data_IF_482773507104
#
_entry.id   IF_482773507104
#
_cell.length_a   1.000
_cell.length_b   1.000
_cell.length_c   1.000
_cell.angle_alpha   90.00
_cell.angle_beta   90.00
_cell.angle_gamma   90.00
#
_symmetry.space_group_name_H-M   'P 1'
#
loop_
_entity.id
_entity.type
_entity.pdbx_description
1 polymer ?
#
# COMPACT_ATOMS: atom_id res chain seq x y z
N UNK A 1 10.01 -17.69 21.46
CA UNK A 1 8.72 -17.70 20.43
C UNK A 1 9.17 -17.03 19.08
N UNK A 2 9.32 -17.81 18.13
CA UNK A 2 9.92 -17.06 16.82
C UNK A 2 8.62 -16.02 16.42
N UNK A 3 8.97 -14.98 16.09
CA UNK A 3 8.12 -13.96 15.06
C UNK A 3 7.43 -14.53 13.52
N UNK A 4 8.06 -15.96 13.24
CA UNK A 4 7.47 -15.93 12.08
C UNK A 4 6.40 -17.30 12.11
N UNK A 5 6.29 -17.80 11.02
CA UNK A 5 5.13 -18.96 10.78
C UNK A 5 6.10 -19.87 10.63
N UNK A 6 5.89 -20.96 11.40
CA UNK A 6 6.67 -22.59 11.24
C UNK A 6 6.05 -23.01 9.63
N UNK A 7 7.09 -24.00 8.55
CA UNK A 7 6.56 -24.45 7.79
C UNK A 7 5.28 -25.27 7.99
N UNK A 8 4.78 -25.78 8.70
CA UNK A 8 3.44 -26.44 9.35
C UNK A 8 2.37 -25.75 9.68
N UNK A 9 2.66 -25.07 9.77
CA UNK A 9 1.35 -23.88 10.46
C UNK A 9 1.00 -22.85 8.60
N UNK A 10 2.38 -22.93 8.37
CA UNK A 10 2.07 -22.03 6.54
C UNK A 10 1.39 -23.08 5.65
N UNK A 11 1.91 -24.47 5.87
CA UNK A 11 1.76 -25.51 4.82
C UNK A 11 -0.26 -25.58 5.32
N UNK A 12 -0.39 -25.54 6.70
CA UNK A 12 -1.95 -26.31 7.21
C UNK A 12 -2.92 -24.59 6.68
N UNK A 13 -2.64 -23.69 6.98
CA UNK A 13 -2.64 -21.94 6.22
C UNK A 13 -3.42 -22.40 4.74
N UNK A 14 -2.23 -23.21 3.66
CA UNK A 14 -2.40 -23.30 2.30
C UNK A 14 -3.25 -24.49 2.12
N UNK A 15 -3.18 -25.04 2.66
CA UNK A 15 -3.82 -26.33 2.44
C UNK A 15 -2.54 -27.36 1.53
N UNK A 16 -1.11 -27.06 1.31
CA UNK A 16 -0.48 -27.49 0.35
C UNK A 16 0.53 -28.40 1.94
N UNK A 17 1.32 -29.55 1.26
CA UNK A 17 2.49 -29.86 1.93
C UNK A 17 4.05 -28.94 2.12
N UNK A 18 4.34 -29.25 3.41
CA UNK A 18 5.62 -28.47 3.79
C UNK A 18 6.71 -28.47 2.86
N UNK A 19 7.10 -29.51 1.83
CA UNK A 19 7.75 -29.02 1.13
C UNK A 19 7.43 -28.85 -0.15
N UNK A 20 6.31 -28.55 -0.68
CA UNK A 20 5.72 -27.80 -2.03
C UNK A 20 6.27 -26.19 -1.43
N UNK A 21 7.00 -25.50 -1.29
CA UNK A 21 8.17 -24.34 -1.72
C UNK A 21 7.42 -23.81 -2.48
N UNK A 22 7.36 -23.87 -3.89
CA UNK A 22 7.15 -23.12 -4.63
C UNK A 22 5.51 -22.84 -4.76
N UNK A 23 5.14 -23.96 -4.73
CA UNK A 23 3.28 -23.73 -4.32
C UNK A 23 2.84 -22.75 -3.42
N UNK A 24 3.86 -22.59 -2.19
CA UNK A 24 3.34 -21.57 -0.97
C UNK A 24 3.61 -20.34 -1.37
N UNK A 25 5.16 -20.25 -2.48
CA UNK A 25 5.26 -18.38 -2.94
C UNK A 25 4.06 -18.45 -4.38
N UNK A 26 3.56 -19.21 -4.70
CA UNK A 26 2.24 -18.72 -5.65
C UNK A 26 1.29 -18.28 -5.31
N UNK A 27 0.96 -19.27 -3.93
CA UNK A 27 0.00 -18.84 -3.27
C UNK A 27 -0.09 -17.20 -2.58
N UNK A 28 1.26 -17.06 -1.90
CA UNK A 28 1.35 -15.70 -1.16
C UNK A 28 1.03 -14.69 -2.22
N UNK A 29 1.93 -15.04 -3.48
CA UNK A 29 1.59 -13.55 -4.40
C UNK A 29 0.21 -13.32 -4.99
N UNK A 30 -0.71 -14.96 -4.96
CA UNK A 30 -1.59 -14.70 -5.56
C UNK A 30 -3.00 -14.12 -4.63
N UNK A 31 -2.27 -14.31 -3.12
CA UNK A 31 -3.29 -13.40 -2.65
C UNK A 31 -2.61 -11.90 -1.69
N UNK A 32 -1.30 -11.61 -2.52
CA UNK A 32 -0.76 -10.51 -1.95
C UNK A 32 -0.58 -10.34 -0.93
N UNK A 33 -0.07 -11.47 0.23
CA UNK A 33 0.79 -11.53 1.12
C UNK A 33 2.11 -11.32 1.31
N UNK A 34 2.53 -10.80 2.40
CA UNK A 34 3.79 -10.38 2.77
C UNK A 34 4.50 -11.33 2.98
N UNK A 35 5.66 -11.48 2.73
CA UNK A 35 6.54 -13.18 2.71
C UNK A 35 8.09 -12.49 2.74
N UNK A 36 9.16 -13.16 3.49
CA UNK A 36 10.43 -12.70 3.18
C UNK A 36 10.97 -14.06 3.18
N UNK A 37 12.06 -14.26 2.05
CA UNK A 37 12.88 -15.33 1.64
C UNK A 37 13.63 -16.15 2.39
N UNK A 38 13.85 -17.08 3.12
CA UNK A 38 14.82 -17.44 3.72
C UNK A 38 16.29 -17.83 2.80
N UNK A 39 17.40 -18.04 3.57
CA UNK A 39 18.82 -18.26 2.55
C UNK A 39 18.26 -19.79 1.85
N UNK A 40 17.49 -20.61 2.73
CA UNK A 40 17.19 -22.16 1.90
C UNK A 40 16.24 -21.82 1.15
N UNK A 41 15.66 -20.63 0.56
CA UNK A 41 14.46 -20.58 0.06
C UNK A 41 13.27 -20.51 0.70
N UNK A 42 12.53 -20.79 1.61
CA UNK A 42 11.30 -21.18 2.46
C UNK A 42 10.92 -19.48 2.69
N UNK A 43 9.84 -19.33 2.15
CA UNK A 43 8.67 -18.60 2.37
C UNK A 43 8.22 -17.81 3.97
N UNK A 44 9.00 -17.10 4.68
CA UNK A 44 9.07 -16.95 6.02
C UNK A 44 7.38 -15.65 6.02
N UNK A 45 6.23 -15.92 6.53
CA UNK A 45 4.79 -14.80 6.87
C UNK A 45 5.69 -14.63 8.70
N UNK A 46 5.17 -13.14 8.86
CA UNK A 46 5.30 -12.86 10.49
C UNK A 46 4.10 -13.55 10.77
N UNK A 47 4.19 -13.85 12.29
CA UNK A 47 2.85 -14.64 13.51
C UNK A 47 1.99 -13.42 13.20
N UNK A 48 2.46 -12.00 13.90
CA UNK A 48 1.65 -10.95 14.19
C UNK A 48 0.61 -10.57 12.85
N UNK A 49 1.23 -10.54 11.73
CA UNK A 49 0.36 -10.37 10.49
C UNK A 49 -0.68 -11.14 10.07
N UNK A 50 -0.32 -12.88 10.57
CA UNK A 50 -1.35 -13.76 10.27
C UNK A 50 -2.39 -13.48 11.43
N UNK A 51 -2.03 -13.44 12.30
CA UNK A 51 -3.27 -12.97 13.71
C UNK A 51 -4.13 -11.75 13.21
N UNK A 52 -3.25 -10.75 12.93
CA UNK A 52 -3.87 -9.49 12.26
C UNK A 52 -4.76 -9.60 11.35
N UNK A 53 -4.75 -10.27 10.41
CA UNK A 53 -5.37 -11.16 9.00
C UNK A 53 -6.43 -11.41 9.44
N UNK A 54 -6.15 -12.89 10.01
CA UNK A 54 -7.17 -13.48 10.66
C UNK A 54 -8.18 -13.63 11.47
N UNK A 55 -7.70 -12.38 12.80
CA UNK A 55 -8.92 -11.72 13.72
C UNK A 55 -9.80 -10.43 12.90
N UNK A 56 -9.39 -10.60 11.53
CA UNK A 56 -10.63 -9.41 10.66
C UNK A 56 -10.54 -8.19 10.78
N UNK A 57 -9.48 -7.76 11.62
CA UNK A 57 -8.59 -6.28 11.99
C UNK A 57 -8.40 -5.91 10.62
N UNK A 58 -8.90 -4.96 10.04
CA UNK A 58 -8.26 -4.88 8.39
C UNK A 58 -6.63 -3.94 9.33
N UNK A 59 -5.43 -4.71 9.13
CA UNK A 59 -4.37 -4.15 9.12
C UNK A 59 -4.39 -2.96 8.18
N UNK A 60 -4.36 -1.06 9.11
CA UNK A 60 -4.95 -0.11 8.53
C UNK A 60 -4.34 -0.13 7.19
N UNK A 61 -5.00 0.40 6.13
CA UNK A 61 -4.08 0.51 4.70
C UNK A 61 -2.89 1.94 5.10
N UNK A 62 -1.77 1.45 4.68
CA UNK A 62 -0.70 2.49 4.99
C UNK A 62 -1.57 3.99 4.06
N UNK A 63 -1.31 4.87 5.48
CA UNK A 63 -1.87 6.10 4.94
C UNK A 63 -2.17 6.33 3.96
N UNK A 64 -3.08 6.21 3.06
CA UNK A 64 -2.95 6.91 1.60
C UNK A 64 -4.78 7.22 0.95
N UNK A 65 -5.27 7.30 2.21
CA UNK A 65 -6.47 8.32 1.49
C UNK A 65 -6.64 9.60 2.44
N UNK A 66 -5.39 10.30 2.78
CA UNK A 66 -5.08 11.82 2.07
C UNK A 66 -5.02 12.34 0.86
N UNK A 67 -6.53 12.43 0.37
CA UNK A 67 -5.88 12.87 -1.07
C UNK A 67 -5.15 13.75 -1.35
N UNK A 68 -4.42 13.73 -2.02
CA UNK A 68 -3.40 14.50 -2.32
C UNK A 68 -3.70 16.43 -2.34
N UNK A 69 -3.27 17.34 -1.50
CA UNK A 69 -3.65 18.42 -1.60
C UNK A 69 -3.90 19.16 -3.19
N UNK A 70 -4.55 19.10 -3.83
CA UNK A 70 -5.19 19.59 -4.99
C UNK A 70 -5.29 21.14 -5.05
N UNK A 71 -5.53 21.62 -3.89
CA UNK A 71 -5.47 23.33 -3.70
C UNK A 71 -4.59 24.17 -4.40
N UNK A 72 -3.11 23.50 -4.54
CA UNK A 72 -2.08 23.72 -5.08
C UNK A 72 -2.82 24.48 -6.66
N UNK A 73 -4.07 24.31 -7.54
CA UNK A 73 -4.20 24.29 -8.71
C UNK A 73 -5.72 25.39 -8.71
N UNK A 74 -6.01 25.69 -7.56
CA UNK A 74 -6.92 26.93 -7.29
C UNK A 74 -6.28 28.35 -7.03
N UNK A 75 -4.94 28.04 -6.44
CA UNK A 75 -4.69 29.42 -6.02
C UNK A 75 -4.26 30.02 -7.30
N UNK A 76 -4.28 31.27 -8.10
CA UNK A 76 -4.09 31.92 -9.12
C UNK A 76 -2.59 32.41 -8.47
N UNK A 77 -1.54 32.25 -9.82
CA UNK A 77 -0.54 32.26 -9.65
C UNK A 77 0.20 34.36 -9.81
N UNK A 78 0.99 34.63 -9.16
CA UNK A 78 1.19 36.10 -9.23
C UNK A 78 0.84 36.42 -11.03
N UNK A 79 1.21 35.84 -11.92
CA UNK A 79 0.94 35.96 -13.03
C UNK A 79 -0.38 36.04 -13.54
N UNK A 80 -0.97 35.48 -13.08
CA UNK A 80 -2.60 35.50 -13.96
C UNK A 80 -3.06 37.01 -13.13
N UNK A 81 -3.16 36.82 -11.64
CA UNK A 81 -3.14 37.88 -11.41
C UNK A 81 -2.82 39.46 -11.72
N UNK A 82 -1.66 39.44 -12.30
CA UNK A 82 -1.20 40.64 -12.88
C UNK A 82 -1.65 40.82 -14.29
N UNK A 83 -1.90 39.45 -15.17
CA UNK A 83 -2.81 39.75 -16.46
C UNK A 83 -4.15 39.83 -16.03
N UNK A 84 -5.15 39.61 -15.14
CA UNK A 84 -6.74 39.98 -14.67
C UNK A 84 -6.46 41.18 -14.74
N UNK A 85 -5.42 42.42 -13.84
CA UNK A 85 -5.36 43.52 -13.64
C UNK A 85 -5.18 44.08 -14.80
N UNK A 86 -4.19 44.07 -15.69
CA UNK A 86 -3.98 44.31 -17.15
C UNK A 86 -5.56 44.46 -17.98
N UNK A 87 -6.50 43.73 -17.50
CA UNK A 87 -7.65 43.28 -18.51
C UNK A 87 -8.67 44.59 -18.03
N UNK A 88 -8.25 44.59 -16.41
CA UNK A 88 -9.73 45.40 -16.15
C UNK A 88 -9.26 46.99 -16.29
N UNK A 89 -7.57 47.37 -16.31
CA UNK A 89 -7.82 48.91 -16.66
C UNK A 89 -7.47 49.32 -18.10
N UNK A 90 -7.42 48.52 -18.93
CA UNK A 90 -8.06 48.39 -20.48
C UNK A 90 -9.21 48.83 -20.99
N UNK A 91 -9.78 47.75 -20.16
CA UNK A 91 -11.79 48.32 -20.01
C UNK A 91 -12.35 49.89 -20.16
N UNK A 92 -11.99 50.50 -19.13
CA UNK A 92 -11.95 52.06 -18.49
C UNK A 92 -11.17 53.00 -19.84
N UNK A 93 -11.80 53.43 -21.18
CA UNK A 93 -11.51 54.47 -21.67
C UNK A 93 -13.28 54.59 -21.80
N UNK A 94 -13.35 55.44 -21.35
CA UNK A 94 -14.52 56.54 -21.77
C UNK A 94 -14.35 56.92 -22.84
#
# INVERSE_FOLDING_TARGET
MSNYLSANELADLIGCQSNQRSCMTRWLDKNRWPYVIDIMGFPKVSKAYHDSRMSGIPTPPPELATEPDFSMFDNPTPRQLALKARRETKGKKL
#
